data_IF_419165685534
#
_entry.id   IF_419165685534
#
_cell.length_a   1.000
_cell.length_b   1.000
_cell.length_c   1.000
_cell.angle_alpha   90.00
_cell.angle_beta   90.00
_cell.angle_gamma   90.00
#
_symmetry.space_group_name_H-M   'P 1'
#
loop_
_entity.id
_entity.type
_entity.pdbx_description
1 polymer ?
#
# COMPACT_ATOMS: atom_id res chain seq x y z
N UNK A 1 -6.32 3.78 -13.84
CA UNK A 1 -4.53 4.14 -13.71
C UNK A 1 -3.66 3.58 -13.17
N UNK A 2 -2.44 3.46 -14.08
CA UNK A 2 -1.66 2.79 -13.31
C UNK A 2 -0.45 4.33 -13.36
N UNK A 3 0.49 3.90 -12.09
CA UNK A 3 1.81 4.96 -11.99
C UNK A 3 2.76 4.74 -12.59
N UNK A 4 2.86 4.80 -13.84
CA UNK A 4 4.09 4.89 -14.84
C UNK A 4 4.85 5.85 -14.30
N UNK A 5 6.07 5.34 -15.17
CA UNK A 5 7.85 6.95 -15.49
C UNK A 5 6.95 8.02 -15.91
N UNK A 6 6.06 8.02 -16.75
CA UNK A 6 5.19 9.08 -17.75
C UNK A 6 4.96 9.97 -16.85
N UNK A 7 4.04 9.65 -15.40
CA UNK A 7 3.13 9.98 -14.66
C UNK A 7 4.80 11.23 -13.41
N UNK A 8 5.38 10.06 -13.45
CA UNK A 8 6.42 10.73 -12.30
C UNK A 8 7.58 11.73 -12.87
N UNK A 9 7.64 11.51 -14.52
CA UNK A 9 8.64 13.15 -15.37
C UNK A 9 7.72 14.35 -14.64
N UNK A 10 5.95 13.86 -14.94
CA UNK A 10 5.82 15.24 -14.40
C UNK A 10 5.20 15.73 -13.33
N UNK A 11 5.61 15.18 -12.60
CA UNK A 11 5.63 15.71 -10.42
C UNK A 11 6.87 17.14 -10.55
N UNK A 12 6.87 17.53 -9.84
CA UNK A 12 7.69 18.49 -9.47
C UNK A 12 9.03 17.69 -8.83
N UNK A 13 10.12 17.96 -9.29
CA UNK A 13 11.28 17.59 -8.52
C UNK A 13 11.17 17.38 -6.87
N UNK A 14 10.64 18.20 -6.01
CA UNK A 14 10.28 18.29 -4.76
C UNK A 14 9.38 17.40 -4.38
N UNK A 15 8.49 16.75 -5.19
CA UNK A 15 6.96 16.20 -5.03
C UNK A 15 7.47 14.97 -4.10
N UNK A 16 7.01 14.74 -2.70
CA UNK A 16 6.85 13.15 -2.22
C UNK A 16 5.39 12.46 -2.66
N UNK A 17 6.03 11.22 -3.24
CA UNK A 17 4.95 9.98 -3.88
C UNK A 17 4.28 9.23 -2.53
N UNK A 18 3.23 8.70 -2.19
CA UNK A 18 2.80 8.27 -0.81
C UNK A 18 1.87 7.33 -1.33
N UNK A 19 2.15 5.96 -1.26
CA UNK A 19 1.26 4.94 -1.47
C UNK A 19 0.34 4.05 -0.53
N UNK A 20 -0.64 4.33 0.01
CA UNK A 20 -1.30 3.69 0.99
C UNK A 20 -2.33 2.91 0.51
N UNK A 21 -2.62 2.96 -0.61
CA UNK A 21 -3.53 1.87 -1.08
C UNK A 21 -3.48 0.52 -1.97
N UNK A 22 -3.16 0.60 -3.17
CA UNK A 22 -2.63 -0.96 -3.72
C UNK A 22 -1.25 -0.97 -4.24
N UNK A 23 -0.66 -1.78 -4.16
CA UNK A 23 0.91 -2.12 -4.51
C UNK A 23 0.46 -2.01 -6.23
N UNK A 24 -0.51 -2.71 -7.00
CA UNK A 24 -0.42 -2.19 -8.07
C UNK A 24 -1.03 -1.42 -9.34
N UNK A 25 -1.39 -0.44 -8.42
CA UNK A 25 -1.41 1.27 -8.56
C UNK A 25 0.10 1.90 -8.88
N UNK A 26 0.86 1.45 -8.86
CA UNK A 26 2.43 1.58 -9.19
C UNK A 26 3.48 0.69 -9.92
N UNK A 27 3.52 1.36 -10.71
CA UNK A 27 4.90 0.43 -11.33
C UNK A 27 5.68 0.70 -10.42
N UNK A 28 6.67 -0.45 -9.92
CA UNK A 28 7.84 -0.32 -8.11
C UNK A 28 9.29 0.17 -9.20
N UNK A 29 9.10 -0.19 -10.32
CA UNK A 29 10.03 -0.49 -11.12
C UNK A 29 10.29 1.25 -12.00
N UNK A 30 9.03 2.02 -12.13
CA UNK A 30 8.99 3.43 -12.27
C UNK A 30 9.33 4.48 -11.29
N UNK A 31 8.92 3.69 -10.10
CA UNK A 31 9.08 4.44 -8.88
C UNK A 31 10.26 4.92 -8.04
N UNK A 32 10.90 3.24 -8.12
CA UNK A 32 12.68 3.17 -8.41
C UNK A 32 13.80 3.99 -9.26
N UNK A 33 13.17 4.41 -10.62
CA UNK A 33 14.03 5.17 -11.22
C UNK A 33 13.63 6.50 -11.39
N UNK A 34 12.42 6.90 -10.91
CA UNK A 34 12.27 8.25 -10.69
C UNK A 34 12.54 8.62 -9.19
N UNK A 35 13.11 8.00 -8.12
CA UNK A 35 14.06 8.59 -7.09
C UNK A 35 15.45 8.41 -7.84
N UNK A 36 15.75 7.00 -8.29
CA UNK A 36 17.19 7.70 -8.13
C UNK A 36 17.63 8.26 -9.57
N UNK A 37 16.88 8.90 -10.31
CA UNK A 37 17.26 10.03 -11.60
C UNK A 37 16.24 11.64 -10.72
N UNK A 38 16.33 11.91 -8.96
CA UNK A 38 15.69 12.76 -8.40
C UNK A 38 14.40 13.35 -9.35
N UNK A 39 13.91 12.54 -10.10
CA UNK A 39 12.50 12.95 -10.69
C UNK A 39 11.47 13.31 -9.78
N UNK A 40 11.70 12.67 -8.27
CA UNK A 40 10.45 13.03 -6.92
C UNK A 40 11.97 12.89 -6.22
N UNK A 41 11.35 13.59 -4.58
CA UNK A 41 12.07 13.45 -4.08
C UNK A 41 12.45 12.39 -2.56
N UNK A 42 11.33 12.18 -2.60
CA UNK A 42 11.07 11.10 -1.70
C UNK A 42 9.67 10.19 -1.74
N UNK A 43 9.53 9.00 -1.20
CA UNK A 43 8.78 8.24 -1.21
C UNK A 43 8.01 7.59 0.35
N UNK A 44 7.05 7.40 0.53
CA UNK A 44 6.19 6.56 1.35
C UNK A 44 5.56 5.34 0.83
N UNK A 45 5.65 4.14 1.28
CA UNK A 45 5.06 2.84 0.44
C UNK A 45 4.48 2.30 1.84
N UNK A 46 3.34 1.86 1.74
CA UNK A 46 2.54 1.17 2.52
C UNK A 46 2.32 -0.28 1.79
N UNK A 47 2.06 -0.30 0.91
CA UNK A 47 1.82 -1.07 -0.01
C UNK A 47 2.59 -1.19 -1.47
N UNK A 48 3.11 -2.14 -2.49
CA UNK A 48 3.50 -2.50 -3.17
C UNK A 48 3.54 -3.61 -3.96
N UNK A 49 3.87 -3.89 -5.52
CA UNK A 49 3.98 -5.15 -5.79
C UNK A 49 4.52 -6.01 -5.29
N UNK A 50 4.25 -7.37 -5.58
CA UNK A 50 4.39 -8.87 -4.69
C UNK A 50 4.26 -9.05 -3.57
N UNK A 51 3.84 -7.62 -2.59
CA UNK A 51 3.82 -7.76 -0.90
C UNK A 51 3.39 -9.14 -0.63
N UNK A 52 2.01 -9.72 -1.04
CA UNK A 52 1.73 -10.91 -0.74
C UNK A 52 3.00 -12.21 -0.61
N UNK A 53 3.72 -12.46 -0.93
CA UNK A 53 4.87 -13.26 -0.80
C UNK A 53 5.65 -12.57 0.17
N UNK A 54 5.61 -11.22 1.64
CA UNK A 54 6.45 -10.50 2.10
C UNK A 54 5.79 -10.43 3.36
N UNK A 55 4.48 -9.83 3.17
CA UNK A 55 3.87 -9.32 4.16
C UNK A 55 3.62 -10.36 5.18
N UNK A 56 3.60 -10.62 6.67
CA UNK A 56 2.89 -11.63 7.44
C UNK A 56 3.36 -12.49 6.94
N UNK A 57 4.44 -12.64 6.52
CA UNK A 57 5.91 -14.01 6.35
C UNK A 57 7.14 -13.23 7.60
N UNK A 58 7.03 -15.01 8.00
CA UNK A 58 9.05 -14.84 9.35
C UNK A 58 10.03 -14.67 8.01
N UNK A 59 10.16 -13.27 7.59
CA UNK A 59 11.38 -13.51 7.13
C UNK A 59 12.66 -13.08 7.52
N UNK A 60 12.93 -13.32 9.20
CA UNK A 60 13.70 -13.62 9.90
C UNK A 60 15.04 -14.48 9.06
N UNK A 61 16.46 -13.79 8.83
CA UNK A 61 17.41 -14.92 8.39
C UNK A 61 17.25 -15.01 7.15
N UNK A 62 15.91 -14.67 6.44
CA UNK A 62 15.81 -14.78 4.72
C UNK A 62 16.22 -13.51 4.09
N UNK A 63 16.39 -13.89 2.98
CA UNK A 63 16.95 -12.69 1.57
C UNK A 63 15.34 -12.48 1.36
N UNK A 64 14.96 -11.19 0.92
CA UNK A 64 13.55 -10.57 0.04
C UNK A 64 14.07 -10.93 -1.19
N UNK A 65 13.31 -11.34 -1.88
CA UNK A 65 13.34 -11.84 -3.13
C UNK A 65 12.55 -10.96 -4.36
N UNK A 66 12.70 -9.82 -3.76
CA UNK A 66 11.98 -8.35 -4.94
C UNK A 66 13.43 -7.50 -4.53
N UNK A 67 13.69 -7.17 -6.08
CA UNK A 67 15.19 -6.59 -5.93
C UNK A 67 14.69 -5.12 -6.16
N UNK A 68 13.62 -4.74 -6.49
CA UNK A 68 12.62 -3.32 -6.29
C UNK A 68 12.81 -2.78 -4.88
N UNK A 69 11.85 -3.71 -4.10
CA UNK A 69 11.86 -3.78 -2.68
C UNK A 69 13.27 -3.20 -2.17
N UNK A 70 13.93 -4.31 -2.64
CA UNK A 70 15.39 -4.19 -2.00
C UNK A 70 15.94 -2.59 -2.01
N UNK A 71 16.35 -1.96 -3.33
CA UNK A 71 16.60 -0.70 -3.77
C UNK A 71 15.30 0.09 -3.01
N UNK A 72 14.23 0.27 -2.69
CA UNK A 72 13.29 1.29 -2.07
C UNK A 72 13.95 1.25 -0.23
N UNK A 73 14.13 0.01 0.07
CA UNK A 73 14.65 0.02 1.41
C UNK A 73 16.29 0.64 1.86
N UNK A 74 16.73 0.21 0.75
CA UNK A 74 18.06 0.86 1.02
C UNK A 74 18.47 2.54 0.90
N UNK A 75 17.34 3.30 -0.06
CA UNK A 75 17.08 4.82 -0.26
C UNK A 75 17.00 5.24 0.90
N UNK A 76 17.49 6.30 0.93
CA UNK A 76 17.34 7.07 2.94
C UNK A 76 16.59 8.19 2.90
N UNK A 77 15.87 8.74 1.66
CA UNK A 77 14.46 9.37 1.22
C UNK A 77 13.29 8.31 0.91
N UNK A 78 13.52 7.01 1.51
CA UNK A 78 11.94 6.32 1.53
C UNK A 78 11.78 5.67 2.58
N UNK A 79 10.37 5.77 3.20
CA UNK A 79 9.74 4.71 4.27
C UNK A 79 8.67 3.75 3.36
N UNK A 80 9.30 2.74 3.89
CA UNK A 80 8.53 1.23 3.73
C UNK A 80 7.93 0.91 4.64
N UNK A 81 6.68 0.78 4.87
CA UNK A 81 5.86 0.07 5.90
C UNK A 81 5.31 -1.33 5.35
N UNK A 82 5.00 -2.22 6.07
CA UNK A 82 4.64 -3.55 5.45
C UNK A 82 3.11 -3.54 5.56
N UNK A 83 2.11 -2.88 5.12
CA UNK A 83 0.59 -3.06 4.32
C UNK A 83 0.10 -2.74 6.12
N UNK A 84 0.51 -1.93 6.96
CA UNK A 84 0.04 -1.28 8.45
C UNK A 84 -0.30 -0.43 8.79
N UNK A 85 -0.62 0.54 7.63
CA UNK A 85 -1.05 1.62 7.69
C UNK A 85 -2.55 1.74 8.41
N UNK A 86 -3.69 0.57 8.07
CA UNK A 86 -5.13 0.56 8.62
C UNK A 86 -4.43 -0.08 10.08
N UNK A 87 -3.82 -0.51 10.47
CA UNK A 87 -3.41 -1.05 12.31
C UNK A 87 -3.42 -0.25 13.48
N UNK A 88 -4.60 0.31 13.13
CA UNK A 88 -4.94 1.54 14.38
C UNK A 88 -6.19 1.06 15.25
N UNK A 89 -5.77 1.29 16.84
CA UNK A 89 -7.26 0.68 17.69
C UNK A 89 -8.21 0.93 16.96
N UNK A 90 -8.93 1.71 16.35
CA UNK A 90 -10.22 2.63 15.85
C UNK A 90 -10.27 2.09 14.34
N UNK A 91 -9.73 2.01 13.81
CA UNK A 91 -9.73 1.05 12.56
C UNK A 91 -9.76 -0.35 12.60
N UNK A 92 -9.16 -0.91 12.86
CA UNK A 92 -9.02 -2.59 13.76
C UNK A 92 -10.49 -2.72 14.03
N UNK A 93 -10.90 -2.14 15.34
CA UNK A 93 -12.37 -2.18 15.83
C UNK A 93 -13.14 -2.00 14.80
N UNK A 94 -13.53 -0.71 14.17
CA UNK A 94 -14.52 -0.33 12.91
C UNK A 94 -14.85 -2.06 12.09
N UNK A 95 -13.27 -2.33 11.55
CA UNK A 95 -13.56 -3.21 10.60
C UNK A 95 -14.16 -4.61 11.04
N UNK A 96 -14.12 -5.02 12.52
CA UNK A 96 -14.97 -6.19 13.09
C UNK A 96 -16.04 -5.97 13.56
N UNK A 97 -16.55 -4.61 14.26
CA UNK A 97 -17.63 -3.91 14.34
C UNK A 97 -19.06 -4.19 13.15
N UNK A 98 -18.74 -3.20 12.62
CA UNK A 98 -19.00 -3.19 11.53
C UNK A 98 -19.57 -4.19 10.71
N UNK A 99 -18.60 -4.75 10.38
CA UNK A 99 -18.77 -6.73 9.36
C UNK A 99 -19.59 -7.67 10.45
N UNK A 100 -20.03 -7.27 11.88
CA UNK A 100 -20.79 -7.96 12.67
C UNK A 100 -21.94 -7.66 12.80
N UNK A 101 -22.25 -6.48 12.92
CA UNK A 101 -23.68 -5.79 13.12
C UNK A 101 -23.91 -5.59 11.41
N UNK A 102 -23.48 -5.46 10.30
CA UNK A 102 -23.93 -5.96 9.17
C UNK A 102 -24.53 -6.94 9.51
N UNK A 103 -23.93 -8.35 9.56
CA UNK A 103 -24.41 -9.96 9.96
C UNK A 103 -25.52 -10.06 10.43
N UNK A 104 -25.00 -9.19 11.64
CA UNK A 104 -26.57 -9.40 12.96
C UNK A 104 -27.91 -8.57 12.42
N UNK A 105 -27.29 -7.32 11.38
CA UNK A 105 -28.72 -6.73 10.64
C UNK A 105 -29.17 -8.07 9.39
N UNK A 106 -28.73 -8.07 8.91
CA UNK A 106 -29.26 -9.44 7.91
C UNK A 106 -29.87 -10.56 8.20
N UNK A 107 -29.30 -11.43 9.52
CA UNK A 107 -29.98 -12.38 10.28
C UNK A 107 -31.11 -11.87 10.74
N UNK A 108 -31.68 -10.82 11.05
CA UNK A 108 -32.49 -10.37 11.92
C UNK A 108 -33.62 -9.71 10.60
N UNK A 109 -33.55 -10.57 8.97
CA UNK A 109 -34.43 -9.85 7.83
C UNK A 109 -34.47 -8.16 7.76
N UNK A 110 -33.00 -7.42 8.41
CA UNK A 110 -33.36 -6.28 7.92
C UNK A 110 -32.30 -5.67 6.67
N UNK A 111 -32.10 -4.89 6.06
CA UNK A 111 -31.21 -4.54 4.86
C UNK A 111 -30.09 -3.79 5.73
N UNK A 112 -28.91 -4.49 5.44
CA UNK A 112 -27.45 -3.57 5.91
C UNK A 112 -27.32 -2.64 5.05
N UNK A 113 -27.14 -1.46 6.18
CA UNK A 113 -26.88 0.03 5.31
C UNK A 113 -25.40 0.08 4.25
N UNK A 114 -24.47 -0.96 4.83
CA UNK A 114 -23.59 -0.92 4.08
C UNK A 114 -23.87 -2.04 2.71
N UNK A 115 -24.68 -2.38 2.10
CA UNK A 115 -24.94 -3.09 1.19
C UNK A 115 -24.45 -2.89 -0.09
N UNK A 116 -23.40 -3.39 -0.93
CA UNK A 116 -23.01 -3.09 -2.28
C UNK A 116 -23.74 -3.75 -3.05
N UNK A 117 -24.12 -2.50 -4.03
CA UNK A 117 -25.72 -2.64 -4.87
C UNK A 117 -24.66 -2.95 -6.10
N UNK A 118 -25.55 -3.81 -6.60
CA UNK A 118 -25.49 -4.96 -8.11
C UNK A 118 -24.56 -3.76 -9.00
#
# INVERSE_FOLDING_TARGET
DVYKRQVFKKMKPSAIFINCSRGQVVDTGALVAALENQEISAAAIDTFEGENTIVGQDLTGKQIDNDNLKKLLAMPNVNVTPHIGFYTEVAVRNMVEIALNDVVTILNGQKSPHEVGE
#
